data_IF_651633707825
#
_entry.id   IF_651633707825
#
_cell.length_a   1.000
_cell.length_b   1.000
_cell.length_c   1.000
_cell.angle_alpha   90.00
_cell.angle_beta   90.00
_cell.angle_gamma   90.00
#
_symmetry.space_group_name_H-M   'P 1'
#
loop_
_entity.id
_entity.type
_entity.pdbx_description
1 polymer ?
#
# COMPACT_ATOMS: atom_id res chain seq x y z
N UNK A 1 10.65 -2.16 -27.98
CA UNK A 1 10.01 -1.59 -26.43
C UNK A 1 11.50 -1.18 -25.95
N UNK A 2 11.41 -0.11 -24.94
CA UNK A 2 12.26 0.25 -24.15
C UNK A 2 12.42 -0.78 -23.24
N UNK A 3 13.94 -0.84 -22.84
CA UNK A 3 14.05 -1.73 -21.85
C UNK A 3 13.54 -0.91 -20.43
N UNK A 4 12.88 -1.48 -19.73
CA UNK A 4 12.57 -1.42 -18.57
C UNK A 4 14.55 -0.89 -17.64
N UNK A 5 14.21 0.71 -16.52
CA UNK A 5 14.91 0.66 -15.74
C UNK A 5 15.45 -0.17 -14.30
N UNK A 6 16.34 -0.73 -14.09
CA UNK A 6 16.90 -1.40 -12.89
C UNK A 6 16.19 -0.86 -12.13
N UNK A 7 15.70 0.26 -11.74
CA UNK A 7 14.95 0.77 -10.81
C UNK A 7 13.54 0.21 -10.82
N UNK A 8 12.92 0.09 -11.87
CA UNK A 8 11.15 -0.63 -11.98
C UNK A 8 11.26 -1.76 -11.68
N UNK A 9 12.29 -3.11 -11.79
CA UNK A 9 12.10 -3.91 -12.02
C UNK A 9 12.80 -3.87 -10.27
N UNK A 10 12.95 -3.01 -9.33
CA UNK A 10 13.24 -3.49 -8.04
C UNK A 10 12.10 -3.04 -7.46
N UNK A 11 11.20 -1.96 -7.94
CA UNK A 11 9.78 -1.51 -7.40
C UNK A 11 9.14 -2.65 -7.63
N UNK A 12 8.88 -3.37 -8.78
CA UNK A 12 7.86 -4.40 -8.67
C UNK A 12 8.08 -5.42 -7.75
N UNK A 13 9.28 -5.75 -7.77
CA UNK A 13 9.57 -6.53 -6.31
C UNK A 13 8.79 -6.55 -4.58
N UNK A 14 9.52 -4.61 -5.07
CA UNK A 14 8.78 -4.33 -3.45
C UNK A 14 7.36 -4.13 -3.18
N UNK A 15 6.67 -4.43 -4.64
CA UNK A 15 5.55 -3.89 -4.99
C UNK A 15 4.77 -5.72 -4.39
N UNK A 16 5.48 -6.52 -5.43
CA UNK A 16 4.81 -8.14 -4.69
C UNK A 16 5.22 -7.99 -3.21
N UNK A 17 6.15 -7.79 -2.37
CA UNK A 17 6.49 -7.73 -1.26
C UNK A 17 5.32 -7.60 -0.39
N UNK A 18 4.91 -6.32 -0.16
CA UNK A 18 3.58 -5.22 0.31
C UNK A 18 2.78 -5.65 0.23
N UNK A 19 2.45 -6.63 -1.28
CA UNK A 19 1.04 -7.50 -1.54
C UNK A 19 0.53 -8.25 -0.78
N UNK A 20 2.30 -8.89 -0.55
CA UNK A 20 2.08 -10.37 -0.30
C UNK A 20 2.50 -10.23 1.65
N UNK A 21 2.74 -8.96 2.08
CA UNK A 21 2.91 -9.29 3.74
C UNK A 21 1.81 -8.49 4.60
N UNK A 22 1.45 -7.27 3.22
CA UNK A 22 0.71 -5.87 4.30
C UNK A 22 -0.47 -5.72 3.66
N UNK A 23 -0.75 -6.03 2.49
CA UNK A 23 -1.77 -5.46 1.95
C UNK A 23 -2.87 -6.58 1.56
N UNK A 24 -2.47 -7.92 1.68
CA UNK A 24 -3.18 -9.14 1.75
C UNK A 24 -4.00 -9.02 2.66
N UNK A 25 -3.46 -8.04 4.23
CA UNK A 25 -4.09 -8.21 5.29
C UNK A 25 -5.31 -7.16 5.59
N UNK A 26 -5.63 -6.40 4.17
CA UNK A 26 -6.27 -4.83 4.27
C UNK A 26 -7.51 -5.48 4.05
N UNK A 27 -8.93 -5.05 4.97
CA UNK A 27 -9.72 -5.10 4.27
C UNK A 27 -10.75 -4.58 3.36
N UNK A 28 -11.49 -5.04 2.54
CA UNK A 28 -11.50 -3.91 1.12
C UNK A 28 -12.94 -3.28 1.68
N UNK A 29 -13.49 -3.24 2.99
CA UNK A 29 -14.73 -2.27 3.11
C UNK A 29 -14.25 -0.85 3.79
N UNK A 30 -13.64 -1.50 5.28
CA UNK A 30 -13.13 -0.77 6.54
C UNK A 30 -11.60 0.05 6.13
N UNK A 31 -10.97 -0.33 4.89
CA UNK A 31 -9.62 -0.05 4.57
C UNK A 31 -8.63 -0.01 5.56
N UNK A 32 -8.96 -0.81 7.06
CA UNK A 32 -8.30 -1.27 8.12
C UNK A 32 -7.24 -2.83 7.81
N UNK A 33 -6.40 -2.55 8.38
CA UNK A 33 -5.37 -4.08 8.27
C UNK A 33 -5.33 -4.57 9.78
N UNK A 34 -5.97 -6.02 9.34
CA UNK A 34 -5.73 -6.90 10.65
C UNK A 34 -4.45 -7.38 10.97
N UNK A 35 -4.01 -7.68 12.32
CA UNK A 35 -2.79 -7.85 12.61
C UNK A 35 -2.04 -9.48 11.74
N UNK A 36 -3.52 -10.40 11.32
CA UNK A 36 -3.03 -11.40 10.56
C UNK A 36 -4.27 -12.31 10.19
N UNK A 37 -4.40 -13.31 9.63
CA UNK A 37 -5.58 -14.43 9.32
C UNK A 37 -6.58 -14.22 10.44
N UNK A 38 -5.47 -14.82 11.57
CA UNK A 38 -6.63 -14.98 13.04
C UNK A 38 -6.94 -14.25 13.59
N UNK A 39 -6.03 -13.24 14.15
CA UNK A 39 -5.84 -12.04 15.00
C UNK A 39 -6.75 -11.27 13.86
N UNK A 40 -7.89 -10.83 14.11
CA UNK A 40 -8.91 -9.95 13.43
C UNK A 40 -9.07 -8.23 13.71
N UNK A 41 -8.13 -7.80 14.90
CA UNK A 41 -8.08 -6.56 15.37
C UNK A 41 -7.24 -5.57 14.76
N UNK A 42 -7.89 -4.38 14.64
CA UNK A 42 -7.24 -3.72 13.85
C UNK A 42 -6.63 -2.74 14.92
N UNK A 43 -5.25 -2.96 15.06
CA UNK A 43 -4.32 -1.80 16.07
C UNK A 43 -3.49 -0.85 15.71
N UNK A 44 -3.82 0.56 15.35
CA UNK A 44 -3.70 1.87 15.45
C UNK A 44 -2.51 2.01 14.62
N UNK A 45 -1.35 1.59 15.94
CA UNK A 45 -0.17 1.28 15.63
C UNK A 45 0.42 0.30 14.25
N UNK A 46 0.08 -0.43 14.18
CA UNK A 46 0.11 -1.48 13.21
C UNK A 46 -0.13 -1.10 12.06
N UNK A 47 -1.32 -0.73 12.00
CA UNK A 47 -1.88 -0.34 10.88
C UNK A 47 -0.70 1.29 10.43
N UNK A 48 -0.68 2.39 11.40
CA UNK A 48 0.13 3.59 11.07
C UNK A 48 1.63 2.90 10.60
N UNK A 49 1.90 1.69 10.78
CA UNK A 49 3.76 1.53 10.81
C UNK A 49 3.69 0.80 9.09
N UNK A 50 2.89 -0.43 9.13
CA UNK A 50 2.69 -1.11 8.13
C UNK A 50 2.40 0.13 6.82
N UNK A 51 1.22 0.90 6.52
CA UNK A 51 0.78 1.45 5.77
C UNK A 51 1.39 2.63 5.46
N UNK A 52 2.91 3.35 5.96
CA UNK A 52 3.94 3.70 6.08
C UNK A 52 4.73 3.27 4.45
N UNK A 53 4.84 2.32 4.69
CA UNK A 53 5.48 1.27 3.53
C UNK A 53 5.21 1.05 2.40
N UNK A 54 3.73 1.28 2.34
CA UNK A 54 2.94 1.13 0.95
C UNK A 54 2.96 2.57 0.33
N UNK A 55 2.33 3.91 1.28
CA UNK A 55 2.92 4.97 0.77
C UNK A 55 4.27 5.51 -0.04
N UNK A 56 5.59 4.87 0.78
CA UNK A 56 6.63 5.00 0.49
C UNK A 56 7.04 4.58 -1.05
N UNK A 57 6.48 2.89 -1.15
CA UNK A 57 6.47 2.52 -2.24
C UNK A 57 5.71 3.37 -3.37
N UNK A 58 4.17 3.82 -3.25
CA UNK A 58 3.46 4.83 -4.18
C UNK A 58 4.69 5.84 -4.55
N UNK A 59 5.05 6.50 -3.95
CA UNK A 59 6.01 7.60 -3.84
C UNK A 59 6.88 7.69 -4.46
N UNK A 60 7.80 6.16 -4.85
CA UNK A 60 8.72 5.47 -5.33
C UNK A 60 8.10 5.12 -7.13
N UNK A 61 7.20 4.56 -7.22
CA UNK A 61 6.28 4.69 -8.61
C UNK A 61 6.22 5.70 -8.86
N UNK A 62 5.48 6.76 -8.02
CA UNK A 62 5.08 7.84 -8.72
C UNK A 62 6.28 8.88 -9.00
N UNK A 63 7.64 9.03 -8.58
CA UNK A 63 9.04 9.78 -8.94
C UNK A 63 9.25 9.09 -10.18
N UNK A 64 9.06 7.64 -10.25
CA UNK A 64 10.13 6.78 -11.68
C UNK A 64 9.07 6.47 -12.25
N UNK A 65 7.93 6.88 -12.70
CA UNK A 65 6.70 6.48 -13.70
C UNK A 65 7.13 6.48 -15.01
N UNK A 66 7.73 6.48 -15.63
CA UNK A 66 8.42 6.07 -16.97
C UNK A 66 7.26 5.70 -17.62
N UNK A 67 6.20 4.78 -17.58
CA UNK A 67 5.20 3.96 -17.77
C UNK A 67 3.52 3.73 -17.28
N UNK A 68 2.63 4.33 -18.52
CA UNK A 68 1.74 4.26 -17.63
C UNK A 68 0.75 3.43 -16.39
N UNK A 69 1.93 1.76 -17.05
CA UNK A 69 1.70 1.25 -15.87
C UNK A 69 1.71 1.68 -14.60
N UNK A 70 2.82 1.93 -14.57
CA UNK A 70 3.90 2.81 -13.37
C UNK A 70 3.24 3.52 -12.54
N UNK A 71 2.39 4.73 -13.18
CA UNK A 71 1.29 5.59 -12.47
C UNK A 71 0.06 5.15 -12.16
N UNK A 72 0.09 3.80 -13.11
CA UNK A 72 -1.07 2.81 -11.80
C UNK A 72 -0.84 2.26 -10.91
N UNK A 73 0.10 1.66 -11.42
CA UNK A 73 0.52 0.63 -9.61
C UNK A 73 0.76 1.99 -8.42
N UNK A 74 1.45 3.36 -8.99
CA UNK A 74 1.58 4.62 -7.88
C UNK A 74 0.04 4.72 -7.23
N UNK A 75 -1.24 4.70 -7.77
CA UNK A 75 -2.57 5.47 -7.88
C UNK A 75 -3.27 4.57 -7.27
N UNK A 76 -3.02 3.10 -7.29
CA UNK A 76 -3.26 1.78 -6.31
C UNK A 76 -3.21 1.76 -5.05
N UNK A 77 -1.73 2.06 -4.80
CA UNK A 77 -1.20 2.15 -3.89
C UNK A 77 -1.16 3.09 -2.77
N UNK A 78 -1.34 4.27 -3.69
CA UNK A 78 -1.84 5.38 -2.60
C UNK A 78 -3.38 5.49 -2.45
N UNK A 79 -4.22 4.79 -3.65
CA UNK A 79 -5.56 4.65 -2.77
C UNK A 79 -5.67 3.85 -1.67
N UNK A 80 -4.47 2.62 -1.28
CA UNK A 80 -4.92 1.95 -0.16
C UNK A 80 -4.62 2.32 1.01
N UNK A 81 -3.62 3.66 0.75
CA UNK A 81 -2.97 4.12 1.71
C UNK A 81 -4.33 5.19 2.50
N UNK A 82 -5.01 5.78 1.36
CA UNK A 82 -6.26 7.05 1.48
C UNK A 82 -6.94 6.15 2.40
N UNK A 83 -7.47 5.05 1.41
CA UNK A 83 -8.54 4.26 2.15
C UNK A 83 -8.44 3.75 3.98
N UNK A 84 -6.99 3.11 4.11
CA UNK A 84 -6.77 3.18 5.42
C UNK A 84 -6.75 4.25 6.92
N UNK A 85 -6.10 5.76 6.27
CA UNK A 85 -6.12 6.24 6.75
C UNK A 85 -7.65 6.92 6.91
N UNK A 86 -8.40 7.33 5.83
CA UNK A 86 -10.00 7.03 6.16
C UNK A 86 -10.36 6.21 7.19
N UNK A 87 -10.16 5.32 6.97
CA UNK A 87 -10.62 4.74 8.00
C UNK A 87 -10.19 4.64 9.59
N UNK A 88 -8.97 4.55 9.70
CA UNK A 88 -8.51 5.07 11.10
C UNK A 88 -9.31 6.38 11.51
N UNK A 89 -9.46 7.69 10.98
CA UNK A 89 -9.79 8.96 11.27
C UNK A 89 -11.46 8.49 11.80
N UNK A 90 -12.18 7.52 10.67
CA UNK A 90 -13.67 7.11 11.38
C UNK A 90 -13.55 6.30 12.42
N UNK A 91 -12.58 5.50 13.32
CA UNK A 91 -12.60 4.66 14.25
C UNK A 91 -12.40 5.78 15.31
N UNK A 92 -12.03 7.07 15.44
CA UNK A 92 -11.52 7.97 15.91
C UNK A 92 -12.88 9.31 16.16
N UNK A 93 -13.50 9.49 15.27
CA UNK A 93 -14.33 10.24 15.02
C UNK A 93 -15.74 9.87 15.56
N UNK A 94 -15.86 8.55 15.95
CA UNK A 94 -17.24 8.03 16.11
C UNK A 94 -16.63 7.18 17.75
#
# INVERSE_FOLDING_TARGET
MRSRSNSGVRLDGYARLVQQTILCYQNPVTGLLSASHDQKDAWVRDNIYSILAVWGLGMAYRKNADRDEDKAKAYELEQNVVKLMRGLLQCMMR
#
